data_IF_585651939925
#
_entry.id   IF_585651939925
#
_cell.length_a   1.000
_cell.length_b   1.000
_cell.length_c   1.000
_cell.angle_alpha   90.00
_cell.angle_beta   90.00
_cell.angle_gamma   90.00
#
_symmetry.space_group_name_H-M   'P 1'
#
loop_
_entity.id
_entity.type
_entity.pdbx_description
1 polymer ?
#
# COMPACT_ATOMS: atom_id res chain seq x y z
N UNK A 1 -1.53 -9.28 15.67
CA UNK A 1 -1.68 -8.54 14.64
C UNK A 1 -2.69 -9.38 13.69
N UNK A 2 -3.38 -7.73 12.89
CA UNK A 2 -3.84 -8.28 11.18
C UNK A 2 -2.80 -7.95 9.94
N UNK A 3 -3.34 -8.66 9.24
CA UNK A 3 -2.92 -8.82 8.01
C UNK A 3 -3.63 -8.41 6.77
N UNK A 4 -3.83 -7.44 5.58
CA UNK A 4 -4.96 -7.09 4.24
C UNK A 4 -3.66 -7.48 3.54
N UNK A 5 -4.75 -7.51 2.34
CA UNK A 5 -4.17 -7.53 1.01
C UNK A 5 -4.99 -6.50 0.57
N UNK A 6 -4.15 -6.15 -0.66
CA UNK A 6 -5.13 -4.88 -1.56
C UNK A 6 -4.21 -5.25 -2.80
N UNK A 7 -5.37 -4.53 -3.90
CA UNK A 7 -4.89 -4.59 -5.44
C UNK A 7 -5.33 -3.24 -6.19
N UNK A 8 -4.38 -2.65 -7.09
CA UNK A 8 -4.75 -1.62 -7.60
C UNK A 8 -4.29 -1.84 -8.85
N UNK A 9 -4.38 -1.08 -10.00
CA UNK A 9 -3.49 -0.65 -10.63
C UNK A 9 -2.30 0.24 -11.18
N UNK A 10 -1.55 0.20 -11.94
CA UNK A 10 -0.71 1.06 -12.52
C UNK A 10 -1.24 1.58 -14.00
N UNK A 11 -1.80 3.35 -14.21
CA UNK A 11 -2.38 3.77 -15.63
C UNK A 11 -1.65 3.10 -16.40
N UNK A 12 -0.43 3.08 -16.46
CA UNK A 12 0.44 2.10 -17.46
C UNK A 12 1.94 1.98 -17.70
N UNK A 13 2.74 1.41 -18.06
CA UNK A 13 4.09 0.70 -17.74
C UNK A 13 5.34 2.31 -17.24
N UNK A 14 4.92 3.52 -17.86
CA UNK A 14 5.96 4.83 -17.49
C UNK A 14 5.43 4.92 -15.99
N UNK A 15 3.93 4.73 -15.52
CA UNK A 15 3.93 4.92 -14.53
C UNK A 15 3.91 3.88 -13.64
N UNK A 16 3.78 2.88 -13.61
CA UNK A 16 5.10 1.28 -13.08
C UNK A 16 6.28 2.14 -12.85
N UNK A 17 7.17 2.13 -13.54
CA UNK A 17 8.47 2.30 -14.01
C UNK A 17 9.03 3.75 -12.59
N UNK A 18 8.07 4.75 -12.85
CA UNK A 18 7.95 5.47 -12.01
C UNK A 18 7.71 5.19 -10.44
N UNK A 19 6.59 4.71 -10.48
CA UNK A 19 6.13 4.15 -9.37
C UNK A 19 7.21 3.20 -8.09
N UNK A 20 7.90 2.50 -9.05
CA UNK A 20 8.95 1.17 -8.70
C UNK A 20 10.16 2.18 -8.26
N UNK A 21 10.54 3.27 -9.23
CA UNK A 21 12.01 3.92 -8.71
C UNK A 21 11.68 4.51 -7.39
N UNK A 22 10.36 5.53 -7.46
CA UNK A 22 10.35 5.81 -6.05
C UNK A 22 10.17 5.22 -4.60
N UNK A 23 9.54 4.16 -5.24
CA UNK A 23 9.66 2.87 -3.97
C UNK A 23 10.91 2.42 -3.77
N UNK A 24 12.10 2.44 -4.41
CA UNK A 24 13.55 2.05 -4.09
C UNK A 24 14.09 2.95 -2.79
N UNK A 25 13.24 4.23 -2.75
CA UNK A 25 14.11 4.76 -1.76
C UNK A 25 12.61 5.87 -0.95
N UNK A 26 12.02 5.16 -0.41
CA UNK A 26 11.01 5.59 0.45
C UNK A 26 11.56 7.11 0.93
N UNK A 27 10.69 8.31 1.43
CA UNK A 27 10.90 9.13 2.22
C UNK A 27 10.78 8.81 3.66
N UNK A 28 12.02 9.17 4.82
CA UNK A 28 11.70 9.09 6.05
C UNK A 28 10.23 9.71 6.37
N UNK A 29 10.03 10.41 6.51
CA UNK A 29 8.29 10.84 6.77
C UNK A 29 7.09 9.89 6.45
N UNK A 30 7.50 9.50 5.38
CA UNK A 30 6.73 7.99 5.20
C UNK A 30 6.58 7.12 5.86
N UNK A 31 7.59 6.39 6.14
CA UNK A 31 8.64 5.34 7.07
C UNK A 31 7.79 5.57 8.42
N UNK A 32 8.11 6.97 8.72
CA UNK A 32 7.60 7.51 10.33
C UNK A 32 6.06 7.45 10.16
N UNK A 33 5.43 7.86 9.38
CA UNK A 33 3.62 7.69 9.01
C UNK A 33 3.45 6.44 9.18
N UNK A 34 3.88 5.40 8.60
CA UNK A 34 3.45 3.60 8.63
C UNK A 34 4.01 3.26 10.33
N UNK A 35 4.26 3.66 10.85
CA UNK A 35 5.41 3.43 11.92
C UNK A 35 4.00 4.19 13.44
N UNK A 36 3.56 5.34 12.55
CA UNK A 36 2.66 5.64 13.65
C UNK A 36 0.99 5.04 13.77
N UNK A 37 0.93 4.92 12.23
CA UNK A 37 -0.11 4.23 11.68
C UNK A 37 -0.19 2.89 12.60
N UNK A 38 0.71 2.35 13.07
CA UNK A 38 1.05 0.66 13.51
C UNK A 38 0.91 -0.39 12.31
N UNK A 39 1.90 -0.05 11.42
CA UNK A 39 1.89 -1.09 10.19
C UNK A 39 3.53 -1.23 10.80
N UNK A 40 3.39 -2.55 10.78
CA UNK A 40 4.45 -3.65 10.95
C UNK A 40 5.34 -4.22 9.91
N UNK A 41 4.63 -4.08 8.62
CA UNK A 41 5.49 -4.85 7.44
C UNK A 41 4.13 -4.51 6.22
N UNK A 42 5.41 -3.86 4.98
CA UNK A 42 4.15 -3.49 3.72
C UNK A 42 5.52 -3.78 3.07
N UNK A 43 4.38 -4.85 1.94
CA UNK A 43 5.16 -5.48 0.94
C UNK A 43 4.36 -5.07 -0.68
N UNK A 44 4.94 -4.78 -1.54
CA UNK A 44 4.50 -4.40 -2.55
C UNK A 44 4.87 -5.68 -4.03
N UNK A 45 4.37 -5.76 -4.20
CA UNK A 45 4.15 -7.14 -5.67
C UNK A 45 3.32 -6.94 -6.79
N UNK A 46 3.97 -6.47 -7.76
CA UNK A 46 3.80 -6.31 -9.21
C UNK A 46 3.39 -7.65 -10.44
N UNK A 47 1.82 -7.64 -10.63
CA UNK A 47 1.84 -8.78 -11.35
C UNK A 47 1.50 -8.06 -12.71
N UNK A 48 2.17 -8.37 -13.84
CA UNK A 48 2.19 -7.92 -15.73
C UNK A 48 0.64 -8.07 -15.60
N UNK A 49 0.55 -7.15 -16.45
CA UNK A 49 1.27 -6.03 -17.21
C UNK A 49 1.18 -4.72 -16.12
N UNK A 50 0.32 -4.44 -15.49
CA UNK A 50 -0.52 -3.31 -14.67
C UNK A 50 -0.66 -3.69 -13.32
N UNK A 51 -1.03 -4.48 -12.93
CA UNK A 51 -1.62 -5.06 -11.38
C UNK A 51 -0.64 -4.78 -10.77
N UNK A 52 -0.96 -4.15 -9.58
CA UNK A 52 -0.04 -4.16 -8.11
C UNK A 52 -1.30 -4.72 -6.78
N UNK A 53 -0.40 -5.20 -6.04
CA UNK A 53 -0.59 -5.91 -5.35
C UNK A 53 -0.16 -5.69 -3.98
N UNK A 54 -0.73 -5.24 -2.77
CA UNK A 54 0.15 -4.44 -1.66
C UNK A 54 -0.69 -5.42 -0.36
N UNK A 55 0.49 -6.12 0.21
CA UNK A 55 0.33 -6.94 1.52
C UNK A 55 0.74 -6.00 2.82
N UNK A 56 -0.16 -5.62 3.64
CA UNK A 56 0.09 -5.17 5.20
C UNK A 56 0.15 -5.69 6.12
N UNK A 57 0.74 -5.71 7.20
CA UNK A 57 0.76 -6.39 8.90
C UNK A 57 0.69 -4.93 9.15
N UNK A 58 -0.05 -5.16 10.40
CA UNK A 58 -0.46 -3.78 11.37
C UNK A 58 -1.05 -4.90 12.67
N UNK A 59 -0.79 -3.47 13.53
CA UNK A 59 -1.71 -3.67 14.95
C UNK A 59 -2.79 -4.13 15.05
N UNK A 60 -3.25 -4.44 16.48
CA UNK A 60 -5.32 -4.42 16.02
C UNK A 60 -6.01 -3.10 16.32
N UNK A 61 -5.19 -2.01 15.76
CA UNK A 61 -5.67 -1.07 16.19
C UNK A 61 -5.91 -0.09 15.00
N UNK A 62 -5.31 -0.57 14.08
CA UNK A 62 -5.45 -0.36 12.52
C UNK A 62 -6.87 -0.57 11.96
N UNK A 63 -7.44 0.28 11.80
CA UNK A 63 -9.23 0.53 10.50
C UNK A 63 -8.73 0.75 9.49
N UNK A 64 -8.47 0.09 8.41
CA UNK A 64 -8.42 0.61 7.60
C UNK A 64 -9.03 1.74 6.03
N UNK A 65 -10.40 1.42 6.69
CA UNK A 65 -10.90 2.91 5.72
C UNK A 65 -11.56 4.14 6.71
N UNK A 66 -10.73 4.21 7.67
CA UNK A 66 -10.83 5.40 8.94
C UNK A 66 -9.36 6.10 8.03
N UNK A 67 -8.32 4.87 8.63
CA UNK A 67 -6.82 5.72 8.58
C UNK A 67 -6.27 5.58 7.39
N UNK A 68 -6.19 4.99 6.35
CA UNK A 68 -6.17 5.25 4.87
C UNK A 68 -6.16 6.60 4.87
N UNK A 69 -8.21 6.84 4.94
CA UNK A 69 -8.20 8.69 4.83
C UNK A 69 -7.27 9.47 5.36
N UNK A 70 -6.75 8.85 6.63
CA UNK A 70 -6.11 10.58 7.48
C UNK A 70 -4.87 10.16 7.46
N UNK A 71 -4.11 8.77 6.64
CA UNK A 71 -2.45 8.54 6.32
C UNK A 71 -2.03 10.63 5.91
N UNK A 72 -2.61 11.10 5.04
CA UNK A 72 -2.33 12.66 4.00
C UNK A 72 -1.90 13.58 5.43
N UNK A 73 -3.12 13.27 6.78
CA UNK A 73 -3.15 14.19 7.40
C UNK A 73 -1.81 14.12 8.88
N UNK A 74 -1.16 13.28 8.80
CA UNK A 74 -0.11 13.05 9.63
C UNK A 74 1.38 13.99 9.15
N UNK A 75 1.22 14.51 8.31
CA UNK A 75 2.03 15.65 7.76
C UNK A 75 2.15 16.27 6.46
N UNK A 76 2.95 16.87 5.68
CA UNK A 76 2.86 17.54 4.95
C UNK A 76 3.61 17.08 3.36
N UNK A 77 4.57 16.40 3.94
CA UNK A 77 5.40 15.35 2.92
C UNK A 77 5.06 13.84 3.23
N UNK A 78 4.20 13.56 3.86
CA UNK A 78 3.01 12.01 3.48
C UNK A 78 2.16 12.61 2.64
N UNK A 79 1.61 13.95 2.80
CA UNK A 79 0.60 14.20 1.69
C UNK A 79 1.18 14.39 0.55
N UNK A 80 2.16 15.04 -0.11
CA UNK A 80 3.38 15.11 -0.93
C UNK A 80 3.25 13.47 -1.91
N UNK A 81 3.56 13.05 -0.98
CA UNK A 81 4.11 11.46 -1.38
C UNK A 81 2.57 10.63 -1.56
N UNK A 82 1.65 10.87 -1.09
CA UNK A 82 0.60 10.19 -1.31
C UNK A 82 0.15 10.98 -2.81
N UNK A 83 0.05 12.56 -3.21
CA UNK A 83 -0.29 12.73 -4.36
C UNK A 83 0.38 12.45 -5.74
N UNK A 84 1.94 12.30 -5.21
CA UNK A 84 2.90 11.44 -6.23
C UNK A 84 2.77 9.76 -6.41
N UNK A 85 2.34 9.62 -5.25
CA UNK A 85 1.93 7.67 -5.62
C UNK A 85 1.10 7.91 -6.36
N UNK A 86 -0.36 8.33 -6.01
CA UNK A 86 -1.87 8.18 -6.32
C UNK A 86 -2.00 8.61 -7.67
N UNK A 87 -1.39 9.77 -8.11
CA UNK A 87 -0.94 10.32 -9.56
C UNK A 87 -0.32 9.24 -10.76
N UNK A 88 0.27 8.09 -9.82
CA UNK A 88 0.14 7.34 -11.13
C UNK A 88 -0.04 6.01 -10.68
N UNK A 89 -1.27 5.56 -10.33
CA UNK A 89 -2.23 4.60 -10.09
C UNK A 89 -3.47 5.11 -10.54
N UNK A 90 -4.15 3.47 -11.01
CA UNK A 90 -5.56 3.57 -11.19
C UNK A 90 -6.21 3.00 -10.72
N UNK A 91 -7.48 3.27 -9.80
CA UNK A 91 -8.40 2.34 -9.56
C UNK A 91 -9.11 1.31 -10.01
N UNK A 92 -9.27 -0.12 -9.66
CA UNK A 92 -10.04 -0.66 -10.30
C UNK A 92 -11.67 -0.94 -10.64
N UNK A 93 -11.71 -0.89 -11.94
CA UNK A 93 -13.45 -0.56 -12.48
C UNK A 93 -14.36 -1.50 -11.28
N UNK A 94 -14.17 -2.36 -10.67
CA UNK A 94 -14.91 -3.06 -9.75
C UNK A 94 -14.84 -2.66 -8.53
N UNK A 95 -13.47 -1.49 -8.16
CA UNK A 95 -13.64 -0.85 -6.78
C UNK A 95 -14.92 -0.28 -6.42
N UNK A 96 -16.06 -0.89 -5.32
CA UNK A 96 -16.65 0.56 -5.16
C UNK A 96 -16.62 0.92 -3.70
N UNK A 97 -15.03 0.24 -3.11
CA UNK A 97 -15.18 1.19 -1.70
C UNK A 97 -14.94 2.40 -1.55
N UNK A 98 -14.76 3.02 -0.54
CA UNK A 98 -14.96 4.33 -0.48
C UNK A 98 -13.09 4.47 -0.33
N UNK A 99 -11.88 3.79 -1.04
CA UNK A 99 -10.25 3.71 -1.14
C UNK A 99 -10.40 3.18 -2.42
N UNK A 100 -9.30 3.94 -2.99
CA UNK A 100 -8.82 3.88 -4.46
C UNK A 100 -7.83 2.16 -5.07
N UNK A 101 -7.86 1.71 -3.34
CA UNK A 101 -6.91 0.51 -3.15
C UNK A 101 -8.13 -0.19 -3.05
N UNK A 102 -8.37 -1.92 -3.42
CA UNK A 102 -9.42 -2.41 -3.16
C UNK A 102 -9.23 -3.52 -2.20
N UNK A 103 -9.85 -3.68 -1.28
CA UNK A 103 -9.11 -4.75 -0.14
C UNK A 103 -9.90 -5.85 -0.54
N UNK A 104 -8.56 -6.86 -0.27
CA UNK A 104 -8.92 -8.41 -0.68
C UNK A 104 -9.86 -9.05 0.25
N UNK A 105 -10.53 -10.47 0.14
CA UNK A 105 -10.74 -11.37 0.66
C UNK A 105 -9.78 -12.69 1.39
N UNK A 106 -8.85 -12.16 2.41
CA UNK A 106 -8.31 -13.39 2.59
C UNK A 106 -9.03 -14.60 3.18
N UNK A 107 -8.85 -15.30 3.06
CA UNK A 107 -9.43 -16.81 2.61
C UNK A 107 -8.78 -18.28 3.72
N UNK A 108 -7.52 -17.73 3.64
CA UNK A 108 -6.31 -18.09 4.45
C UNK A 108 -5.21 -17.54 4.77
N UNK A 109 -4.61 -18.14 6.16
CA UNK A 109 -3.39 -17.80 6.09
C UNK A 109 -2.97 -18.81 7.15
N UNK A 110 -1.89 -19.24 6.46
CA UNK A 110 -0.15 -19.70 7.23
C UNK A 110 0.89 -19.21 7.54
N UNK A 111 1.42 -18.95 8.72
CA UNK A 111 2.80 -18.20 9.19
C UNK A 111 3.43 -19.27 9.95
N UNK A 112 4.77 -18.98 9.96
CA UNK A 112 5.58 -19.92 10.40
C UNK A 112 7.07 -18.31 10.33
N UNK A 113 6.55 -17.52 9.92
CA UNK A 113 7.51 -16.40 9.55
C UNK A 113 8.62 -16.28 10.91
N UNK A 114 9.66 -16.06 10.48
CA UNK A 114 11.08 -14.99 10.58
C UNK A 114 11.54 -14.76 9.06
N UNK A 115 11.37 -13.21 8.26
CA UNK A 115 11.32 -13.06 7.16
C UNK A 115 12.33 -13.21 5.72
N UNK A 116 12.36 -14.00 5.34
CA UNK A 116 13.07 -13.35 4.30
C UNK A 116 12.47 -13.45 2.80
N UNK A 117 12.07 -12.16 2.63
CA UNK A 117 11.10 -12.14 0.95
C UNK A 117 12.58 -11.96 0.24
N UNK A 118 12.64 -13.45 -0.72
CA UNK A 118 13.13 -13.26 -2.60
C UNK A 118 12.42 -13.22 -3.31
N UNK A 119 12.89 -12.74 -4.48
CA UNK A 119 12.33 -12.03 -5.74
C UNK A 119 12.16 -13.68 -6.28
#
# INVERSE_FOLDING_TARGET
>A
MKSYGFSINFKDDASREHYEALHRDVWPEVKDAFEKMGIKSMQLFHMPPLKLFMYIEADERLVIERDFKQYVNIGPKVKEWDELCGGLLKRLENNQGVTDWLPMEKIYAYDRRDHRVEF
#
